data_IF_093421466476
#
_entry.id   IF_093421466476
#
_cell.length_a   1.000
_cell.length_b   1.000
_cell.length_c   1.000
_cell.angle_alpha   90.00
_cell.angle_beta   90.00
_cell.angle_gamma   90.00
#
_symmetry.space_group_name_H-M   'P 1'
#
loop_
_entity.id
_entity.type
_entity.pdbx_description
1 polymer ?
#
# COMPACT_ATOMS: atom_id res chain seq x y z
N UNK A 1 -0.62 -9.20 -15.19
CA UNK A 1 -1.92 -8.45 -14.69
C UNK A 1 -2.46 -8.86 -16.12
N UNK A 2 -4.24 -8.67 -15.18
CA UNK A 2 -5.40 -8.89 -16.41
C UNK A 2 -6.28 -7.67 -16.42
N UNK A 3 -6.36 -7.06 -17.78
CA UNK A 3 -6.99 -5.89 -18.26
C UNK A 3 -8.40 -6.13 -18.24
N UNK A 4 -9.93 -6.23 -18.00
CA UNK A 4 -10.54 -6.14 -18.35
C UNK A 4 -11.48 -4.65 -19.11
N UNK A 5 -12.14 -4.77 -20.68
CA UNK A 5 -12.48 -3.51 -20.60
C UNK A 5 -14.49 -3.92 -21.11
N UNK A 6 -15.06 -2.89 -20.04
CA UNK A 6 -16.62 -3.19 -20.81
C UNK A 6 -16.56 -1.80 -21.29
N UNK A 7 -16.62 -2.08 -22.98
CA UNK A 7 -17.24 -0.64 -23.30
C UNK A 7 -18.54 -0.17 -23.22
N UNK A 8 -19.53 -1.01 -23.30
CA UNK A 8 -20.95 -0.58 -23.12
C UNK A 8 -21.32 -0.29 -21.58
N UNK A 9 -20.39 -0.77 -20.12
CA UNK A 9 -20.47 0.07 -19.41
C UNK A 9 -19.70 0.75 -18.80
N UNK A 10 -18.58 1.93 -20.13
CA UNK A 10 -17.49 2.51 -20.18
C UNK A 10 -16.66 2.47 -19.13
N UNK A 11 -16.28 0.97 -18.16
CA UNK A 11 -15.16 0.38 -17.50
C UNK A 11 -14.43 -0.31 -17.60
N UNK A 12 -12.88 -0.10 -16.64
CA UNK A 12 -11.58 -0.51 -17.33
C UNK A 12 -11.66 -1.51 -15.77
N UNK A 13 -11.52 -2.73 -15.54
CA UNK A 13 -11.10 -3.15 -14.40
C UNK A 13 -9.54 -4.06 -14.81
N UNK A 14 -8.69 -3.87 -13.50
CA UNK A 14 -7.18 -4.21 -13.33
C UNK A 14 -7.65 -5.39 -12.16
N UNK A 15 -7.13 -6.92 -13.02
CA UNK A 15 -6.95 -7.86 -12.01
C UNK A 15 -5.51 -8.18 -11.34
N UNK A 16 -4.94 -8.35 -10.53
CA UNK A 16 -3.39 -9.18 -10.48
C UNK A 16 -3.84 -10.90 -9.46
N UNK A 17 -5.06 -11.20 -9.62
CA UNK A 17 -5.27 -12.47 -8.96
C UNK A 17 -3.83 -13.50 -9.17
N UNK A 18 -3.51 -13.67 -10.46
CA UNK A 18 -2.83 -14.46 -10.71
C UNK A 18 -0.95 -14.11 -10.10
N UNK A 19 -0.70 -12.90 -9.95
CA UNK A 19 0.30 -12.30 -9.16
C UNK A 19 0.75 -12.69 -8.00
N UNK A 20 -0.51 -12.99 -7.19
CA UNK A 20 -1.03 -12.68 -6.00
C UNK A 20 -0.77 -14.16 -5.77
N UNK A 21 -1.64 -15.10 -6.27
CA UNK A 21 -1.17 -16.54 -6.30
C UNK A 21 0.56 -16.88 -6.03
N UNK A 22 1.04 -16.21 -7.45
CA UNK A 22 2.58 -16.56 -7.43
C UNK A 22 3.34 -16.05 -5.80
N UNK A 23 2.58 -15.32 -5.39
CA UNK A 23 3.63 -14.46 -4.20
C UNK A 23 3.19 -15.47 -3.15
N UNK A 24 1.97 -15.77 -3.35
CA UNK A 24 1.37 -16.61 -2.33
C UNK A 24 3.05 -17.91 -1.82
N UNK A 25 2.52 -18.63 -3.07
CA UNK A 25 3.48 -19.48 -3.71
C UNK A 25 4.85 -19.62 -2.89
N UNK A 26 5.43 -18.59 -3.48
CA UNK A 26 6.73 -18.44 -3.03
C UNK A 26 7.18 -18.23 -2.12
N UNK A 27 6.46 -17.68 -0.97
CA UNK A 27 6.78 -17.43 0.18
C UNK A 27 5.76 -18.42 1.18
N UNK A 28 5.56 -19.38 0.69
CA UNK A 28 4.99 -20.68 1.52
C UNK A 28 3.41 -20.33 2.08
N UNK A 29 2.87 -19.28 2.04
CA UNK A 29 1.58 -19.27 2.20
C UNK A 29 0.31 -19.61 1.41
N UNK A 30 0.58 -20.51 0.66
CA UNK A 30 -0.39 -21.24 -0.13
C UNK A 30 -1.96 -21.36 0.91
N UNK A 31 -1.55 -22.31 2.16
CA UNK A 31 -2.81 -22.79 3.66
C UNK A 31 -2.83 -22.15 4.43
N UNK A 32 -2.47 -20.61 4.34
CA UNK A 32 -2.53 -19.86 5.01
C UNK A 32 -4.31 -19.46 5.32
N UNK A 33 -4.72 -19.25 7.02
CA UNK A 33 -6.44 -19.02 6.97
C UNK A 33 -6.12 -17.41 6.69
N UNK A 34 -7.11 -16.88 5.75
CA UNK A 34 -7.44 -16.06 5.53
C UNK A 34 -7.61 -14.90 6.30
N UNK A 35 -7.55 -13.36 6.39
CA UNK A 35 -8.20 -12.45 7.49
C UNK A 35 -9.03 -11.28 6.53
N UNK A 36 -9.65 -10.22 7.09
CA UNK A 36 -10.29 -9.65 6.36
C UNK A 36 -9.42 -8.09 6.93
N UNK A 37 -8.87 -7.83 7.55
CA UNK A 37 -7.72 -6.98 7.46
C UNK A 37 -6.32 -7.13 6.99
N UNK A 38 -5.85 -5.94 6.29
CA UNK A 38 -4.07 -5.67 6.10
C UNK A 38 -3.44 -5.34 6.95
N UNK A 39 -4.13 -4.83 8.14
CA UNK A 39 -3.08 -5.12 9.44
C UNK A 39 -3.96 -5.76 10.45
N UNK A 40 -3.64 -6.20 11.34
CA UNK A 40 -4.83 -6.02 12.66
C UNK A 40 -4.35 -5.69 13.64
N UNK A 41 -5.09 -4.95 14.49
CA UNK A 41 -5.22 -4.00 15.47
C UNK A 41 -4.06 -4.19 16.97
N UNK A 42 -3.73 -5.73 16.97
CA UNK A 42 -3.08 -6.24 18.04
C UNK A 42 -1.37 -5.91 17.46
N UNK A 43 -1.32 -5.75 15.89
CA UNK A 43 0.08 -5.28 15.83
C UNK A 43 0.64 -3.82 16.28
N UNK A 44 1.19 -3.79 17.61
CA UNK A 44 1.92 -2.23 17.81
C UNK A 44 3.59 -2.62 17.44
N UNK A 45 3.79 -2.03 16.02
CA UNK A 45 5.20 -2.58 15.72
C UNK A 45 6.29 -1.04 15.97
N UNK A 46 7.60 -1.57 16.40
CA UNK A 46 8.69 -0.38 17.21
C UNK A 46 9.88 -1.25 17.21
N UNK A 47 10.56 -0.06 17.13
CA UNK A 47 11.77 -0.50 16.82
C UNK A 47 12.44 -1.47 17.90
N UNK A 48 12.05 -1.50 19.01
CA UNK A 48 12.55 -2.30 20.47
C UNK A 48 12.31 -3.64 20.39
N UNK A 49 11.45 -4.23 19.09
CA UNK A 49 11.08 -5.62 18.73
C UNK A 49 12.09 -5.90 17.68
N UNK A 50 12.97 -5.33 17.37
CA UNK A 50 14.16 -5.25 16.71
C UNK A 50 14.82 -6.74 16.85
N UNK A 51 15.82 -7.12 16.57
CA UNK A 51 17.03 -8.20 16.78
C UNK A 51 17.91 -7.81 17.83
N UNK A 52 17.63 -8.38 19.10
CA UNK A 52 18.29 -7.81 20.35
C UNK A 52 19.96 -9.08 20.52
N UNK A 53 19.55 -10.70 20.37
CA UNK A 53 20.38 -11.17 19.97
C UNK A 53 21.28 -11.86 19.29
N UNK A 54 22.05 -12.60 19.12
CA UNK A 54 23.00 -13.18 17.93
C UNK A 54 21.64 -14.42 16.97
N UNK A 55 21.34 -15.17 17.90
CA UNK A 55 20.68 -16.23 17.60
C UNK A 55 19.03 -15.74 17.01
N UNK A 56 18.93 -14.64 17.43
CA UNK A 56 17.45 -13.83 16.45
C UNK A 56 17.99 -13.12 15.31
N UNK A 57 18.95 -12.55 15.18
CA UNK A 57 19.68 -12.45 14.02
C UNK A 57 19.90 -13.16 12.87
N UNK A 58 20.79 -14.37 13.05
CA UNK A 58 20.98 -15.59 12.34
C UNK A 58 19.55 -16.26 11.93
N UNK A 59 18.32 -16.31 13.08
CA UNK A 59 17.37 -16.54 12.32
C UNK A 59 16.62 -15.58 11.30
N UNK A 60 16.65 -14.29 11.85
CA UNK A 60 15.98 -13.54 11.00
C UNK A 60 16.60 -13.52 9.62
N UNK A 61 18.37 -13.77 9.20
CA UNK A 61 18.94 -13.85 8.24
C UNK A 61 18.58 -14.44 7.02
N UNK A 62 17.86 -15.27 7.57
CA UNK A 62 16.97 -16.70 6.51
C UNK A 62 15.31 -16.33 6.47
N UNK A 63 15.18 -15.34 6.71
CA UNK A 63 14.22 -14.60 6.62
C UNK A 63 13.78 -13.76 5.16
N UNK A 64 13.21 -13.93 4.29
CA UNK A 64 13.28 -12.84 3.06
C UNK A 64 12.05 -11.74 2.99
N UNK A 65 12.67 -10.83 4.19
CA UNK A 65 11.67 -10.02 4.48
C UNK A 65 11.56 -8.93 3.09
N UNK A 66 12.40 -8.27 3.24
CA UNK A 66 13.33 -7.20 1.96
C UNK A 66 12.51 -7.43 0.56
N UNK A 67 12.44 -9.39 0.26
CA UNK A 67 12.24 -9.88 -0.81
C UNK A 67 10.43 -9.68 -1.24
N UNK A 68 9.81 -9.91 -0.15
CA UNK A 68 8.45 -9.95 0.20
C UNK A 68 7.91 -8.70 0.20
N UNK A 69 8.61 -7.61 1.07
CA UNK A 69 7.92 -6.65 1.02
C UNK A 69 7.81 -6.27 -0.50
N UNK A 70 9.23 -6.12 -1.66
CA UNK A 70 9.23 -5.78 -2.73
C UNK A 70 7.83 -6.32 -3.76
N UNK A 71 7.61 -7.64 -3.48
CA UNK A 71 6.18 -8.33 -3.89
C UNK A 71 5.00 -7.65 -3.51
N UNK A 72 5.03 -7.25 -2.25
CA UNK A 72 3.80 -6.94 -1.78
C UNK A 72 3.84 -5.02 -2.56
N UNK A 73 4.98 -4.28 -2.33
CA UNK A 73 4.83 -3.04 -2.74
C UNK A 73 4.81 -2.95 -4.52
N UNK A 74 4.71 -3.99 -5.68
CA UNK A 74 4.55 -4.04 -7.05
C UNK A 74 2.63 -4.68 -6.53
N UNK A 75 2.15 -5.80 -6.13
CA UNK A 75 0.86 -5.90 -6.08
C UNK A 75 0.03 -4.49 -5.20
N UNK A 76 0.73 -3.83 -4.48
CA UNK A 76 -0.17 -2.56 -3.95
C UNK A 76 0.23 -1.42 -4.93
N UNK A 77 0.87 -0.92 -5.83
CA UNK A 77 1.13 -0.09 -7.38
C UNK A 77 0.32 -0.53 -8.01
N UNK A 78 0.45 -1.73 -8.54
CA UNK A 78 -0.38 -1.86 -9.47
C UNK A 78 -2.16 -2.08 -9.59
N UNK A 79 -2.39 -2.57 -8.49
CA UNK A 79 -4.50 -3.06 -8.29
C UNK A 79 -4.66 -3.22 -7.22
N UNK A 80 -3.51 -3.07 -5.63
CA UNK A 80 -3.92 -3.27 -4.47
C UNK A 80 -3.88 -1.95 -3.23
N UNK A 81 -4.02 -0.66 -4.05
CA UNK A 81 -3.88 0.05 -3.10
C UNK A 81 -4.37 0.21 -1.21
N UNK A 82 -5.29 -1.02 -1.09
CA UNK A 82 -5.35 -1.20 0.14
C UNK A 82 -4.66 -1.46 1.18
N UNK A 83 -3.56 -2.43 0.41
CA UNK A 83 -2.65 -2.81 1.12
C UNK A 83 -1.74 -1.53 1.57
N UNK A 84 -1.95 -0.54 1.32
CA UNK A 84 -0.17 0.76 0.96
C UNK A 84 -0.35 1.01 2.41
N UNK A 85 -1.05 1.37 3.42
CA UNK A 85 -0.90 1.75 4.93
C UNK A 85 -0.26 0.51 5.67
N UNK A 86 -0.57 -0.36 5.31
CA UNK A 86 -0.19 -1.84 6.18
C UNK A 86 1.71 -2.13 5.43
N UNK A 87 2.06 -1.95 4.39
CA UNK A 87 3.00 -2.22 3.65
C UNK A 87 4.19 -0.84 3.82
N UNK A 88 3.07 0.26 3.73
CA UNK A 88 3.94 1.34 4.41
C UNK A 88 4.34 1.29 5.91
N UNK A 89 3.56 0.60 6.73
CA UNK A 89 3.81 0.51 8.51
C UNK A 89 5.15 -0.73 8.61
N UNK A 90 5.42 -1.40 7.33
CA UNK A 90 6.32 -2.91 7.72
C UNK A 90 7.57 -2.36 6.82
N UNK A 91 7.81 -1.51 6.02
CA UNK A 91 8.71 -0.98 5.46
C UNK A 91 9.72 -0.36 5.94
N UNK A 92 9.42 0.63 7.21
CA UNK A 92 10.17 1.11 8.57
C UNK A 92 11.15 0.04 8.68
N UNK A 93 10.70 -0.87 9.00
CA UNK A 93 12.25 -1.71 9.93
C UNK A 93 12.93 -2.96 8.72
N UNK A 94 12.78 -2.51 7.30
CA UNK A 94 13.67 -3.06 6.42
C UNK A 94 15.21 -3.50 6.93
N UNK A 95 15.63 -2.40 7.75
CA UNK A 95 17.04 -2.00 7.73
C UNK A 95 17.46 -3.59 8.77
N UNK A 96 15.90 -3.61 9.97
CA UNK A 96 16.82 -4.47 11.31
C UNK A 96 15.16 -4.96 11.56
N UNK A 97 14.75 -6.50 10.70
CA UNK A 97 13.52 -6.83 10.82
C UNK A 97 13.43 -7.67 12.12
N UNK A 98 12.57 -7.76 12.88
CA UNK A 98 12.52 -8.66 14.10
C UNK A 98 11.47 -9.48 13.69
N UNK A 99 11.10 -10.81 14.96
CA UNK A 99 10.29 -11.93 14.46
C UNK A 99 8.54 -10.94 14.35
N UNK A 100 8.42 -10.15 15.30
CA UNK A 100 6.87 -9.63 15.57
C UNK A 100 6.55 -8.74 14.09
N UNK A 101 7.82 -8.39 13.40
CA UNK A 101 7.86 -7.71 12.00
C UNK A 101 7.50 -8.64 10.68
N UNK A 102 8.02 -9.51 10.95
CA UNK A 102 7.66 -10.73 9.89
C UNK A 102 6.61 -11.27 9.90
N UNK A 103 6.05 -11.61 11.19
CA UNK A 103 4.53 -11.65 11.97
C UNK A 103 3.44 -10.70 10.87
N UNK A 104 3.35 -9.39 10.50
CA UNK A 104 2.65 -8.19 10.29
C UNK A 104 2.90 -8.90 8.36
N UNK A 105 3.63 -9.43 8.24
CA UNK A 105 4.16 -9.04 6.71
C UNK A 105 2.98 -10.46 6.17
N UNK A 106 3.14 -11.62 7.07
CA UNK A 106 2.62 -12.62 6.87
C UNK A 106 0.96 -12.71 7.20
N UNK A 107 0.60 -11.51 7.79
CA UNK A 107 -0.87 -10.94 8.23
C UNK A 107 -1.27 -10.22 6.63
N UNK A 108 -0.27 -9.55 5.90
CA UNK A 108 -0.49 -9.01 5.31
C UNK A 108 -0.81 -9.90 3.64
N UNK A 109 -0.01 -11.21 3.88
CA UNK A 109 -0.03 -12.30 2.65
C UNK A 109 -1.39 -12.83 3.45
N UNK A 110 -2.14 -13.37 4.29
CA UNK A 110 -3.35 -13.88 4.63
C UNK A 110 -4.52 -13.38 4.44
N UNK A 111 -3.94 -11.56 4.44
CA UNK A 111 -5.12 -11.04 3.70
C UNK A 111 -5.33 -11.00 2.12
N UNK A 112 -4.53 -10.69 1.95
CA UNK A 112 -4.16 -10.71 -0.17
C UNK A 112 -4.77 -12.67 -0.01
N UNK A 113 -4.68 -13.71 0.13
CA UNK A 113 -4.91 -14.69 0.05
C UNK A 113 -7.12 -15.10 0.41
N UNK A 114 -7.09 -13.77 0.99
CA UNK A 114 -9.03 -13.34 1.54
C UNK A 114 -9.33 -12.61 0.34
N UNK A 115 -8.84 -12.11 -0.34
CA UNK A 115 -9.15 -11.01 -1.75
C UNK A 115 -8.41 -11.03 -3.26
N UNK A 116 -8.11 -12.93 -3.04
CA UNK A 116 -7.61 -12.78 -4.50
C UNK A 116 -8.32 -12.29 -5.31
N UNK A 117 -9.74 -12.21 -5.45
CA UNK A 117 -10.61 -11.81 -6.63
C UNK A 117 -10.89 -10.24 -7.05
N UNK A 118 -10.21 -9.60 -5.83
CA UNK A 118 -10.18 -8.03 -5.90
C UNK A 118 -9.51 -7.71 -6.85
N UNK A 119 -10.50 -6.38 -7.56
CA UNK A 119 -9.70 -6.17 -8.47
C UNK A 119 -10.12 -4.46 -8.43
N UNK A 120 -8.98 -3.61 -9.19
CA UNK A 120 -9.55 -1.77 -9.16
C UNK A 120 -10.23 -1.91 -10.52
N UNK A 121 -10.98 -0.99 -10.54
CA UNK A 121 -12.56 -0.78 -11.51
C UNK A 121 -12.28 0.96 -11.33
N UNK A 122 -12.07 0.84 -12.72
CA UNK A 122 -12.22 2.16 -13.28
C UNK A 122 -13.60 2.51 -14.22
N UNK A 123 -14.39 3.79 -13.75
CA UNK A 123 -15.66 3.99 -14.54
C UNK A 123 -15.88 5.42 -15.45
N UNK A 124 -16.11 5.09 -16.71
CA UNK A 124 -16.34 6.44 -17.44
C UNK A 124 -16.54 7.46 -16.95
N UNK A 125 -15.44 8.58 -16.86
CA UNK A 125 -16.34 9.94 -15.96
C UNK A 125 -15.19 10.59 -15.01
N UNK A 126 -13.91 9.78 -14.52
CA UNK A 126 -12.93 10.09 -14.30
C UNK A 126 -12.02 10.39 -15.41
N UNK A 127 -11.66 12.03 -15.63
CA UNK A 127 -10.70 11.98 -15.92
C UNK A 127 -9.51 11.51 -15.82
N UNK A 128 -8.60 10.48 -16.42
CA UNK A 128 -7.59 10.35 -16.78
C UNK A 128 -6.67 11.38 -16.97
N UNK A 129 -5.97 12.38 -16.06
CA UNK A 129 -5.11 13.20 -16.17
C UNK A 129 -3.63 13.07 -16.21
N UNK A 130 -2.92 12.72 -17.16
CA UNK A 130 -1.57 12.06 -17.40
C UNK A 130 -0.85 13.65 -17.33
N UNK A 131 -0.37 14.24 -15.92
CA UNK A 131 0.66 14.94 -16.26
C UNK A 131 2.31 14.56 -16.02
N UNK A 132 3.51 15.48 -16.43
CA UNK A 132 4.56 14.52 -16.61
C UNK A 132 5.41 15.73 -15.36
N UNK A 133 5.14 15.67 -14.20
CA UNK A 133 5.70 16.12 -13.30
C UNK A 133 7.66 15.73 -13.07
N UNK A 134 8.44 16.89 -12.72
CA UNK A 134 9.91 16.80 -12.06
C UNK A 134 9.63 16.27 -10.93
N UNK A 135 10.50 14.94 -10.77
CA UNK A 135 10.66 14.91 -9.34
C UNK A 135 11.33 15.76 -8.60
N UNK A 136 10.53 16.23 -7.34
CA UNK A 136 11.22 16.92 -6.36
C UNK A 136 12.43 16.80 -5.78
N UNK A 137 12.73 15.93 -6.00
CA UNK A 137 13.72 15.23 -4.64
C UNK A 137 14.99 14.35 -5.72
N UNK A 138 16.57 14.46 -5.63
CA UNK A 138 17.48 13.98 -6.61
C UNK A 138 17.64 12.39 -5.70
N UNK A 139 17.44 11.25 -7.00
CA UNK A 139 17.57 10.17 -6.07
C UNK A 139 18.87 9.75 -6.45
N UNK A 140 18.89 8.76 -5.49
CA UNK A 140 20.96 8.51 -5.38
C UNK A 140 21.03 6.86 -6.40
N UNK A 141 19.63 6.34 -6.63
CA UNK A 141 19.24 4.93 -7.15
C UNK A 141 18.30 5.13 -7.86
N UNK A 142 18.48 4.40 -8.95
CA UNK A 142 17.44 3.91 -9.44
C UNK A 142 16.18 3.64 -8.86
N UNK A 143 16.35 2.35 -7.90
CA UNK A 143 15.45 1.71 -7.20
C UNK A 143 14.69 2.57 -6.80
N UNK A 144 15.37 4.25 -5.95
CA UNK A 144 15.17 4.77 -5.16
C UNK A 144 13.74 5.82 -6.11
N UNK A 145 14.35 6.27 -7.42
CA UNK A 145 13.60 6.97 -8.42
C UNK A 145 12.34 6.01 -8.77
N UNK A 146 12.29 4.82 -8.80
CA UNK A 146 11.01 3.83 -9.16
C UNK A 146 10.31 3.97 -7.96
N UNK A 147 10.60 3.79 -6.45
CA UNK A 147 9.71 3.87 -5.28
C UNK A 147 9.81 5.67 -5.28
N UNK A 148 10.22 6.36 -6.01
CA UNK A 148 9.39 8.12 -5.56
C UNK A 148 8.24 8.20 -6.53
N UNK A 149 8.65 7.88 -7.68
CA UNK A 149 7.41 7.66 -9.02
C UNK A 149 6.39 7.09 -8.93
N UNK A 150 6.30 5.88 -7.78
CA UNK A 150 5.28 4.79 -7.24
C UNK A 150 4.67 5.71 -6.45
N UNK A 151 5.54 6.43 -5.52
CA UNK A 151 4.48 6.89 -4.09
C UNK A 151 3.59 8.46 -4.83
N UNK A 152 4.45 8.65 -5.46
CA UNK A 152 3.61 10.01 -6.20
C UNK A 152 2.09 9.62 -6.69
N UNK A 153 2.33 9.08 -7.80
CA UNK A 153 0.85 8.06 -8.42
C UNK A 153 0.07 7.48 -7.41
N UNK A 154 0.85 6.77 -6.39
CA UNK A 154 0.07 6.95 -5.66
C UNK A 154 -0.91 7.28 -4.54
N UNK A 155 -0.36 8.44 -4.16
CA UNK A 155 -0.82 9.83 -3.51
C UNK A 155 -2.38 10.23 -4.63
N UNK A 156 -2.34 10.65 -5.72
CA UNK A 156 -3.13 10.85 -7.11
C UNK A 156 -4.00 9.64 -6.92
N UNK A 157 -3.58 8.42 -7.04
CA UNK A 157 -4.86 7.45 -7.03
C UNK A 157 -6.08 7.53 -5.40
N UNK A 158 -5.02 8.04 -4.74
CA UNK A 158 -5.46 7.96 -2.96
C UNK A 158 -6.73 9.43 -3.61
N UNK A 159 -6.20 10.11 -3.93
CA UNK A 159 -6.70 11.37 -4.16
C UNK A 159 -8.18 11.36 -4.74
N UNK A 160 -8.11 10.60 -5.80
CA UNK A 160 -9.23 10.09 -6.66
C UNK A 160 -9.83 9.22 -6.34
N UNK A 161 -9.93 8.47 -5.12
CA UNK A 161 -10.26 7.93 -4.42
C UNK A 161 -11.13 8.43 -3.27
N UNK A 162 -11.27 9.35 -2.82
CA UNK A 162 -11.32 10.38 -1.86
C UNK A 162 -12.65 11.30 -2.32
N UNK A 163 -12.41 11.25 -3.78
CA UNK A 163 -13.20 12.33 -4.43
C UNK A 163 -14.37 11.91 -5.18
N UNK A 164 -14.50 10.19 -5.12
CA UNK A 164 -15.22 9.56 -5.48
C UNK A 164 -16.08 9.01 -4.58
N UNK A 165 -15.72 9.34 -2.96
CA UNK A 165 -17.00 8.76 -1.95
C UNK A 165 -18.13 10.00 -1.92
N UNK A 166 -19.51 9.90 -2.10
CA UNK A 166 -19.99 11.01 -2.14
C UNK A 166 -20.60 11.44 -0.47
N UNK A 167 -19.58 10.80 0.54
CA UNK A 167 -20.34 11.66 1.59
C UNK A 167 -18.56 11.42 2.72
N UNK A 168 -17.67 12.45 2.58
CA UNK A 168 -16.69 12.67 3.50
C UNK A 168 -16.72 12.78 5.10
N UNK A 169 -17.85 12.45 5.64
CA UNK A 169 -18.41 13.40 6.40
C UNK A 169 -17.94 12.20 7.94
N UNK A 170 -18.20 10.79 7.73
CA UNK A 170 -17.96 9.75 8.54
C UNK A 170 -16.64 9.10 8.90
N UNK A 171 -16.20 9.31 8.20
CA UNK A 171 -14.33 9.07 8.36
C UNK A 171 -13.31 9.75 8.93
N UNK A 172 -13.76 11.08 9.72
CA UNK A 172 -13.24 11.92 10.27
C UNK A 172 -13.34 11.69 11.96
N UNK A 173 -14.05 11.20 12.55
CA UNK A 173 -14.53 11.01 13.75
C UNK A 173 -13.88 10.78 14.61
N UNK A 174 -12.71 10.56 14.64
CA UNK A 174 -11.20 10.25 15.27
C UNK A 174 -9.73 11.57 14.91
N UNK A 175 -10.34 12.46 14.62
CA UNK A 175 -9.02 13.81 15.12
C UNK A 175 -8.11 14.20 14.06
N UNK A 176 -8.90 15.25 13.08
CA UNK A 176 -7.53 16.31 12.40
C UNK A 176 -8.39 17.79 13.19
N UNK A 177 -7.98 18.56 14.09
CA UNK A 177 -8.34 19.56 15.01
C UNK A 177 -8.28 20.79 13.89
N UNK A 178 -9.17 21.32 14.43
CA UNK A 178 -9.64 22.47 12.80
C UNK A 178 -8.49 23.85 12.75
N UNK A 179 -7.34 23.77 13.15
CA UNK A 179 -6.27 24.80 12.93
C UNK A 179 -5.81 24.64 11.58
N UNK A 180 -4.87 23.05 11.32
CA UNK A 180 -4.59 22.73 10.17
C UNK A 180 -5.22 22.63 9.09
N UNK A 181 -6.83 22.41 8.91
CA UNK A 181 -7.70 23.14 7.91
C UNK A 181 -7.43 24.13 7.68
N UNK A 182 -7.09 25.26 8.35
CA UNK A 182 -7.22 26.99 7.96
C UNK A 182 -6.26 27.08 7.03
N UNK A 183 -4.83 26.58 7.88
CA UNK A 183 -3.57 26.65 7.46
C UNK A 183 -3.59 26.44 5.53
N UNK A 184 -4.23 25.55 5.34
CA UNK A 184 -4.37 25.12 3.99
C UNK A 184 -5.42 25.51 3.07
N UNK A 185 -6.08 26.52 3.81
CA UNK A 185 -7.21 27.22 2.79
C UNK A 185 -6.65 28.60 2.51
N UNK A 186 -5.46 29.20 3.43
CA UNK A 186 -4.71 30.31 3.00
C UNK A 186 -4.18 30.47 1.65
N UNK A 187 -3.27 29.36 1.37
CA UNK A 187 -2.45 29.22 0.85
C UNK A 187 -2.97 29.16 -1.05
N UNK A 188 -4.26 28.78 -1.13
CA UNK A 188 -4.97 28.23 -2.16
C UNK A 188 -5.64 29.89 -2.72
N UNK A 189 -5.73 30.58 -2.09
CA UNK A 189 -5.81 32.11 -2.43
C UNK A 189 -6.94 32.76 -2.21
N UNK A 190 -7.62 32.46 -1.16
CA UNK A 190 -9.81 33.16 -1.36
C UNK A 190 -9.48 33.73 0.28
N UNK A 191 -8.73 35.33 0.35
CA UNK A 191 -8.89 35.90 1.28
C UNK A 191 -8.28 37.18 0.81
N UNK A 192 -9.44 38.53 0.32
CA UNK A 192 -9.13 39.60 -0.68
C UNK A 192 -7.83 40.38 -0.81
#
# INVERSE_FOLDING_TARGET
MRIIRDKANGTLKLSQSEYVKKVLSRFNMNEAKPVSTPLGSHFKLSKEQSPKTEEERDHMSKVPYASTIGSLMYAMVCTRPDIAHAVGVVSRFMSRPGKQHWEAVKWILRYLKGSLDTCLCFTGGTAISWTSNLQKIVTLSTTEAEYVAVTEAGKEIFGYMICGSKNPADMLTKGVTIEKLKLCAASIGLLA
#
